data_IF_571860242727
#
_entry.id   IF_571860242727
#
_cell.length_a   1.000
_cell.length_b   1.000
_cell.length_c   1.000
_cell.angle_alpha   90.00
_cell.angle_beta   90.00
_cell.angle_gamma   90.00
#
_symmetry.space_group_name_H-M   'P 1'
#
loop_
_entity.id
_entity.type
_entity.pdbx_description
1 polymer ?
#
# COMPACT_ATOMS: atom_id res chain seq x y z
N UNK A 1 -70.99 15.04 -25.66
CA UNK A 1 -70.73 15.46 -27.23
C UNK A 1 -70.31 16.41 -27.98
N UNK A 2 -69.09 15.60 -28.82
CA UNK A 2 -68.59 16.21 -29.75
C UNK A 2 -67.01 17.43 -28.92
N UNK A 3 -65.61 17.00 -29.50
CA UNK A 3 -64.96 18.25 -28.96
C UNK A 3 -64.83 18.85 -30.78
N UNK A 4 -64.34 19.84 -30.85
CA UNK A 4 -62.92 20.20 -31.67
C UNK A 4 -61.86 21.08 -30.76
N UNK A 5 -60.45 20.40 -31.40
CA UNK A 5 -59.49 20.96 -32.42
C UNK A 5 -59.25 22.63 -32.24
N UNK A 6 -57.97 22.88 -31.85
CA UNK A 6 -56.89 23.57 -32.38
C UNK A 6 -56.15 24.02 -31.52
N UNK A 7 -54.64 23.73 -31.56
CA UNK A 7 -53.42 23.76 -32.35
C UNK A 7 -53.39 25.10 -33.09
N UNK A 8 -52.85 26.01 -32.41
CA UNK A 8 -51.21 26.48 -32.80
C UNK A 8 -50.99 27.90 -32.24
N UNK A 9 -49.71 27.79 -31.42
CA UNK A 9 -48.95 29.23 -31.42
C UNK A 9 -49.05 30.52 -31.58
N UNK A 10 -48.97 30.63 -29.86
CA UNK A 10 -47.79 32.24 -30.49
C UNK A 10 -47.57 32.25 -28.45
N UNK A 11 -46.16 32.91 -28.38
CA UNK A 11 -45.68 33.56 -27.55
C UNK A 11 -45.44 33.21 -26.24
N UNK A 12 -43.80 33.56 -25.92
CA UNK A 12 -42.66 33.64 -24.80
C UNK A 12 -42.05 32.10 -23.77
N UNK A 13 -41.18 32.19 -24.38
CA UNK A 13 -39.46 32.48 -23.93
C UNK A 13 -39.44 32.34 -22.32
N UNK A 14 -38.70 31.02 -22.35
CA UNK A 14 -37.69 31.12 -21.28
C UNK A 14 -36.57 30.09 -21.09
N UNK A 15 -35.55 30.67 -21.86
CA UNK A 15 -34.55 29.96 -22.22
C UNK A 15 -33.75 29.83 -20.69
N UNK A 16 -33.75 28.74 -20.27
CA UNK A 16 -32.85 28.19 -19.39
C UNK A 16 -31.57 27.58 -20.46
N UNK A 17 -30.30 27.94 -19.56
CA UNK A 17 -29.15 27.72 -20.81
C UNK A 17 -28.57 26.16 -19.88
N UNK A 18 -28.63 24.96 -20.83
CA UNK A 18 -28.03 23.96 -20.33
C UNK A 18 -26.38 24.14 -20.65
N UNK A 19 -25.83 24.98 -19.28
CA UNK A 19 -24.20 24.65 -19.13
C UNK A 19 -23.62 23.30 -19.40
N UNK A 20 -23.40 22.31 -20.12
CA UNK A 20 -22.57 21.23 -20.56
C UNK A 20 -21.24 21.36 -19.94
N UNK A 21 -21.64 21.26 -18.64
CA UNK A 21 -19.86 21.11 -18.11
C UNK A 21 -19.37 19.76 -18.76
N UNK A 22 -18.44 19.96 -19.92
CA UNK A 22 -17.53 18.25 -19.90
C UNK A 22 -16.27 18.27 -19.02
N UNK A 23 -16.83 17.62 -18.35
CA UNK A 23 -15.82 17.03 -17.61
C UNK A 23 -15.11 15.96 -18.19
N UNK A 24 -13.71 16.83 -18.73
CA UNK A 24 -13.34 15.97 -19.77
C UNK A 24 -12.28 14.81 -18.15
N UNK A 25 -12.77 13.56 -18.62
CA UNK A 25 -11.95 12.78 -17.40
C UNK A 25 -10.88 12.55 -17.88
N UNK A 26 -10.02 12.41 -16.55
CA UNK A 26 -8.52 12.15 -16.95
C UNK A 26 -7.78 10.86 -17.37
N UNK A 27 -6.92 10.93 -18.39
CA UNK A 27 -6.57 9.76 -18.70
C UNK A 27 -6.39 8.43 -18.39
N UNK A 28 -7.03 7.51 -18.22
CA UNK A 28 -6.61 6.41 -17.21
C UNK A 28 -5.43 5.74 -17.25
N UNK A 29 -4.49 6.02 -18.05
CA UNK A 29 -3.03 5.58 -18.25
C UNK A 29 -2.21 6.52 -17.40
N UNK A 30 -2.53 7.25 -16.49
CA UNK A 30 -1.27 7.63 -15.71
C UNK A 30 -1.14 7.05 -14.54
N UNK A 31 -1.75 6.03 -14.13
CA UNK A 31 -1.54 5.11 -12.93
C UNK A 31 -0.53 3.85 -13.82
N UNK A 32 -0.13 3.80 -14.85
CA UNK A 32 0.17 3.06 -15.09
C UNK A 32 1.77 2.72 -14.87
N UNK A 33 2.54 4.17 -14.91
CA UNK A 33 4.05 4.09 -15.54
C UNK A 33 4.88 4.22 -14.09
N UNK A 34 3.80 4.72 -12.63
CA UNK A 34 4.52 4.18 -11.43
C UNK A 34 5.15 3.28 -10.43
N UNK A 35 5.00 1.91 -11.76
CA UNK A 35 5.31 0.33 -11.60
C UNK A 35 6.92 -0.04 -11.26
N UNK A 36 7.41 1.62 -11.05
CA UNK A 36 9.14 1.46 -10.99
C UNK A 36 9.72 1.09 -9.86
N UNK A 37 10.31 -0.68 -10.74
CA UNK A 37 11.43 -1.46 -10.08
C UNK A 37 12.37 -1.17 -8.53
N UNK A 38 11.57 -2.12 -7.82
CA UNK A 38 12.34 -2.19 -6.60
C UNK A 38 13.52 -1.92 -6.27
N UNK A 39 14.53 -2.80 -7.63
CA UNK A 39 16.14 -2.62 -7.34
C UNK A 39 16.27 -1.80 -8.36
N UNK A 40 15.52 -0.66 -8.79
CA UNK A 40 15.69 0.65 -9.44
C UNK A 40 17.10 0.96 -9.06
N UNK A 41 18.27 0.50 -10.10
CA UNK A 41 19.45 1.66 -10.05
C UNK A 41 19.35 3.06 -9.47
N UNK A 42 19.83 3.40 -8.82
CA UNK A 42 19.72 5.09 -8.56
C UNK A 42 20.15 5.82 -9.89
N UNK A 43 20.47 5.16 -10.74
CA UNK A 43 20.96 5.81 -12.27
C UNK A 43 20.03 5.89 -13.48
N UNK A 44 18.72 4.65 -12.92
CA UNK A 44 17.98 4.48 -13.81
C UNK A 44 15.91 5.45 -12.95
N UNK A 45 16.84 5.53 -11.58
CA UNK A 45 15.86 6.58 -11.13
C UNK A 45 15.93 7.86 -11.47
N UNK A 46 17.26 8.44 -11.34
CA UNK A 46 18.06 9.61 -12.07
C UNK A 46 17.22 10.01 -13.38
N UNK A 47 17.41 8.96 -14.58
CA UNK A 47 17.18 9.12 -15.71
C UNK A 47 15.29 9.56 -15.98
N UNK A 48 14.91 8.49 -15.17
CA UNK A 48 13.16 8.57 -15.10
C UNK A 48 12.72 9.87 -14.90
N UNK A 49 13.23 10.32 -13.34
CA UNK A 49 12.84 11.64 -12.95
C UNK A 49 12.89 13.23 -13.72
N UNK A 50 14.30 12.90 -14.75
CA UNK A 50 14.60 13.57 -15.83
C UNK A 50 13.43 13.56 -16.64
N UNK A 51 12.90 12.48 -17.18
CA UNK A 51 12.00 12.39 -18.25
C UNK A 51 10.47 13.10 -17.52
N UNK A 52 9.95 12.98 -16.39
CA UNK A 52 9.26 13.19 -15.51
C UNK A 52 9.18 14.39 -15.58
N UNK A 53 10.15 15.27 -15.47
CA UNK A 53 10.32 16.71 -15.22
C UNK A 53 10.22 17.72 -16.92
N UNK A 54 10.66 16.86 -17.73
CA UNK A 54 10.26 17.35 -19.16
C UNK A 54 9.04 17.44 -19.23
N UNK A 55 8.33 16.45 -19.13
CA UNK A 55 6.83 16.34 -19.26
C UNK A 55 5.83 17.15 -18.40
N UNK A 56 6.35 17.87 -16.94
CA UNK A 56 6.00 19.48 -16.93
C UNK A 56 5.17 18.57 -15.58
N UNK A 57 3.72 19.43 -15.51
CA UNK A 57 2.69 19.06 -15.11
C UNK A 57 2.26 17.91 -14.79
N UNK A 58 1.78 17.02 -16.08
CA UNK A 58 1.47 15.80 -15.33
C UNK A 58 2.32 14.70 -15.14
N UNK A 59 4.10 15.40 -15.03
CA UNK A 59 5.13 14.05 -14.70
C UNK A 59 5.51 14.85 -12.90
N UNK A 60 4.77 15.92 -12.31
CA UNK A 60 5.32 16.60 -11.93
C UNK A 60 5.09 15.70 -9.91
N UNK A 61 3.73 14.75 -10.13
CA UNK A 61 3.68 14.11 -8.92
C UNK A 61 4.26 12.39 -8.80
N UNK A 62 4.73 12.18 -9.92
CA UNK A 62 5.62 11.03 -10.36
C UNK A 62 7.20 11.68 -9.92
N UNK A 63 7.70 12.74 -10.58
CA UNK A 63 9.10 13.31 -10.63
C UNK A 63 9.01 13.66 -8.68
N UNK A 64 8.25 14.06 -7.76
CA UNK A 64 8.47 14.03 -6.90
C UNK A 64 9.06 12.97 -5.47
N UNK A 65 8.01 11.78 -5.82
CA UNK A 65 8.07 10.58 -5.64
C UNK A 65 9.44 9.86 -5.84
N UNK A 66 9.96 10.30 -6.78
CA UNK A 66 11.10 10.05 -7.12
C UNK A 66 11.98 10.61 -6.32
N UNK A 67 12.18 12.01 -6.81
CA UNK A 67 12.90 12.42 -5.69
C UNK A 67 12.96 12.47 -4.01
N UNK A 68 11.80 12.06 -3.25
CA UNK A 68 12.28 12.09 -2.33
C UNK A 68 12.47 10.57 -2.19
N UNK A 69 12.23 9.69 -2.77
CA UNK A 69 12.77 7.93 -2.54
C UNK A 69 14.30 8.31 -2.68
N UNK A 70 15.09 9.12 -3.39
CA UNK A 70 16.07 9.54 -3.80
C UNK A 70 17.22 9.82 -2.79
N UNK A 71 16.46 10.82 -2.53
CA UNK A 71 16.76 11.95 -0.88
C UNK A 71 16.88 10.89 0.45
N UNK A 72 15.44 10.25 0.69
CA UNK A 72 15.31 9.31 1.71
C UNK A 72 15.69 8.18 2.17
N UNK A 73 15.88 7.42 0.89
CA UNK A 73 16.23 5.91 0.84
C UNK A 73 15.06 4.76 0.70
N UNK A 74 14.99 3.53 0.71
CA UNK A 74 14.01 2.91 0.64
C UNK A 74 13.83 1.77 2.01
N UNK A 75 14.57 2.17 2.93
CA UNK A 75 14.64 1.35 3.99
C UNK A 75 13.98 2.61 5.24
N UNK A 76 12.95 1.69 5.54
CA UNK A 76 12.47 2.27 7.04
C UNK A 76 12.80 1.49 8.34
N UNK A 77 12.28 2.02 9.39
CA UNK A 77 12.43 1.55 11.05
C UNK A 77 11.41 0.44 10.19
N UNK A 78 12.15 -0.86 11.33
CA UNK A 78 11.15 -2.24 11.95
C UNK A 78 11.40 -2.75 10.27
N UNK A 79 12.06 -2.54 9.18
CA UNK A 79 12.68 -3.39 8.54
C UNK A 79 13.62 -4.53 8.90
N UNK A 80 13.42 -5.72 8.83
CA UNK A 80 14.09 -6.95 8.14
C UNK A 80 15.42 -7.14 7.23
N UNK A 81 16.32 -7.51 7.65
CA UNK A 81 17.24 -7.53 6.20
C UNK A 81 18.45 -8.73 6.92
N UNK A 82 18.18 -9.65 6.00
CA UNK A 82 18.78 -10.91 6.12
C UNK A 82 20.19 -10.69 5.44
N UNK A 83 21.46 -10.71 6.12
CA UNK A 83 22.62 -10.65 5.73
C UNK A 83 23.45 -11.66 6.46
N UNK A 84 23.91 -12.30 5.30
CA UNK A 84 25.01 -13.30 5.29
C UNK A 84 26.23 -13.37 4.83
N UNK A 85 27.75 -13.24 5.76
CA UNK A 85 28.59 -12.48 5.28
C UNK A 85 30.01 -13.98 5.25
N UNK A 86 29.91 -14.31 4.29
CA UNK A 86 31.17 -15.48 3.90
C UNK A 86 32.40 -15.54 5.20
N UNK A 87 32.56 -16.38 5.62
CA UNK A 87 33.45 -16.67 6.50
C UNK A 87 33.15 -16.59 8.16
N UNK A 88 31.97 -15.43 8.39
CA UNK A 88 31.66 -14.96 9.51
C UNK A 88 30.61 -15.34 9.85
N UNK A 89 30.52 -16.22 10.60
CA UNK A 89 28.72 -16.68 11.37
C UNK A 89 28.50 -15.34 12.39
N UNK A 90 29.13 -14.52 13.04
CA UNK A 90 28.79 -13.60 14.14
C UNK A 90 28.09 -12.16 13.26
N UNK A 91 28.13 -12.29 12.13
CA UNK A 91 27.84 -11.41 11.31
C UNK A 91 26.56 -11.75 10.49
N UNK A 92 26.20 -13.02 10.26
CA UNK A 92 25.19 -13.74 9.88
C UNK A 92 23.97 -13.73 10.42
N UNK A 93 23.20 -13.17 10.15
CA UNK A 93 21.94 -12.92 10.77
C UNK A 93 20.64 -12.32 10.16
N UNK A 94 19.34 -12.11 10.92
CA UNK A 94 18.83 -11.11 10.15
C UNK A 94 18.14 -9.96 11.16
N UNK A 95 19.29 -8.92 10.43
CA UNK A 95 18.74 -7.71 11.18
C UNK A 95 18.01 -6.91 11.08
N UNK A 96 17.54 -5.92 12.26
CA UNK A 96 16.39 -4.86 12.05
C UNK A 96 16.73 -3.57 11.84
N UNK A 97 16.14 -2.77 10.96
CA UNK A 97 16.90 -1.61 10.48
C UNK A 97 16.23 -0.57 11.71
N UNK A 98 17.37 -0.14 12.88
CA UNK A 98 16.40 0.79 14.07
C UNK A 98 16.71 2.16 13.38
N UNK A 99 15.91 2.74 14.16
CA UNK A 99 15.87 4.78 14.22
C UNK A 99 16.99 5.28 15.33
N UNK A 100 17.50 5.81 14.42
CA UNK A 100 18.79 6.42 15.60
C UNK A 100 19.06 8.02 14.78
N UNK A 101 18.22 8.31 14.57
CA UNK A 101 18.30 9.97 13.87
C UNK A 101 18.23 9.41 12.42
N UNK A 102 17.93 8.23 11.21
CA UNK A 102 17.25 8.02 10.65
C UNK A 102 17.71 6.27 10.58
N UNK A 103 17.11 5.66 9.25
CA UNK A 103 17.26 4.39 9.35
C UNK A 103 18.62 3.89 9.57
N UNK A 104 18.93 2.75 10.41
CA UNK A 104 19.89 2.31 10.16
C UNK A 104 20.25 0.45 10.68
N UNK A 105 21.70 0.36 10.76
CA UNK A 105 21.66 -1.08 11.04
C UNK A 105 22.44 -1.43 12.08
N UNK A 106 22.33 -1.74 13.36
CA UNK A 106 23.29 -2.31 14.37
C UNK A 106 24.16 -3.70 14.09
N UNK A 107 25.72 -3.77 13.61
CA UNK A 107 26.09 -5.09 13.55
C UNK A 107 27.13 -5.53 14.52
N UNK A 108 27.14 -6.13 15.19
CA UNK A 108 28.04 -6.86 16.03
C UNK A 108 29.66 -6.40 15.60
N UNK A 109 30.32 -5.94 16.75
CA UNK A 109 31.88 -5.85 16.24
C UNK A 109 31.96 -5.24 15.35
N UNK A 110 31.15 -4.41 14.02
CA UNK A 110 31.29 -3.55 13.23
C UNK A 110 30.82 -2.38 13.34
N UNK A 111 29.75 -2.50 14.20
CA UNK A 111 28.74 -0.88 14.62
C UNK A 111 28.14 -0.22 14.21
N UNK A 112 27.44 0.53 13.75
CA UNK A 112 26.39 1.27 13.06
C UNK A 112 26.31 1.59 11.66
N UNK A 113 25.73 1.15 10.91
CA UNK A 113 25.73 1.44 9.04
C UNK A 113 24.04 1.85 8.94
N UNK A 114 24.58 3.31 8.65
CA UNK A 114 23.13 4.01 8.31
C UNK A 114 23.02 3.31 6.56
N UNK A 115 21.55 3.67 6.92
CA UNK A 115 21.19 3.33 5.53
C UNK A 115 20.30 4.58 5.17
N UNK A 116 20.46 5.68 5.29
CA UNK A 116 20.01 7.23 4.98
C UNK A 116 19.87 7.28 3.89
N UNK A 117 18.96 7.51 3.17
CA UNK A 117 19.61 7.87 1.34
C UNK A 117 19.91 6.70 0.78
N UNK A 118 19.86 5.27 1.31
CA UNK A 118 20.42 3.68 0.51
C UNK A 118 19.10 3.72 0.17
N UNK A 119 19.12 3.32 -1.36
CA UNK A 119 18.40 2.25 -1.97
C UNK A 119 18.39 1.09 -1.68
N UNK A 120 17.58 -0.15 -2.67
CA UNK A 120 17.37 -1.60 -2.23
C UNK A 120 18.70 -2.02 -2.40
N UNK A 121 18.74 -1.89 -3.76
CA UNK A 121 19.93 -2.13 -4.91
C UNK A 121 21.42 -1.89 -4.48
N UNK A 122 21.43 -0.89 -3.68
CA UNK A 122 22.73 -0.34 -3.33
C UNK A 122 23.51 -0.71 -2.21
N UNK A 123 22.50 -1.48 -1.36
CA UNK A 123 22.29 -2.06 -0.04
C UNK A 123 23.61 -3.03 0.16
N UNK A 124 23.86 -4.21 -0.56
CA UNK A 124 24.68 -4.63 -1.30
C UNK A 124 26.38 -4.14 -1.19
N UNK A 125 26.45 -3.53 -1.88
CA UNK A 125 27.65 -2.63 -2.17
C UNK A 125 28.03 -1.59 -0.55
N UNK A 126 26.97 -1.03 -0.17
CA UNK A 126 26.81 -0.26 1.00
C UNK A 126 27.80 -0.85 2.12
N UNK A 127 26.97 -2.02 2.21
CA UNK A 127 27.58 -3.13 3.26
C UNK A 127 28.89 -3.80 3.09
N UNK A 128 28.84 -4.11 1.99
CA UNK A 128 30.73 -4.66 1.31
C UNK A 128 31.73 -3.33 1.53
N UNK A 129 31.36 -2.05 1.37
CA UNK A 129 32.57 -1.10 1.21
C UNK A 129 32.73 -0.72 3.05
N UNK A 130 31.39 -0.57 3.84
CA UNK A 130 31.75 -0.83 5.41
C UNK A 130 32.62 -1.62 5.61
N UNK A 131 31.88 -3.12 5.58
CA UNK A 131 32.80 -4.30 5.74
C UNK A 131 34.35 -4.52 5.77
N UNK A 132 34.51 -3.46 4.39
CA UNK A 132 35.60 -3.66 4.13
C UNK A 132 37.16 -3.07 4.98
N UNK A 133 36.87 -2.02 5.85
CA UNK A 133 37.11 -1.59 6.93
C UNK A 133 37.99 -2.17 7.90
N UNK A 134 37.54 -3.60 7.91
CA UNK A 134 36.90 -4.14 9.18
C UNK A 134 37.56 -5.72 8.90
N UNK A 135 37.23 -6.45 7.38
CA UNK A 135 37.41 -7.66 6.97
C UNK A 135 38.23 -7.20 5.16
N UNK A 136 39.08 -8.07 4.66
CA UNK A 136 39.27 -8.24 3.79
C UNK A 136 38.84 -9.04 2.68
N UNK A 137 38.21 -8.46 2.00
CA UNK A 137 37.71 -8.68 0.76
C UNK A 137 36.16 -9.24 1.26
N UNK A 138 35.01 -9.00 2.07
CA UNK A 138 33.98 -9.34 2.18
C UNK A 138 33.55 -9.35 0.79
N UNK A 139 32.72 -11.07 1.08
CA UNK A 139 31.29 -11.66 0.44
C UNK A 139 30.61 -11.70 0.98
N UNK A 140 29.00 -10.66 0.83
CA UNK A 140 27.99 -10.04 1.35
C UNK A 140 26.41 -10.50 0.02
N UNK A 141 26.08 -11.56 1.00
CA UNK A 141 24.21 -11.28 0.48
C UNK A 141 23.52 -10.47 1.42
N UNK A 142 22.53 -10.06 0.74
CA UNK A 142 21.33 -9.72 1.52
C UNK A 142 20.40 -9.35 0.83
N UNK A 143 19.24 -9.61 1.82
CA UNK A 143 17.86 -10.07 1.60
C UNK A 143 16.87 -8.95 2.75
N UNK A 144 16.30 -8.25 2.29
CA UNK A 144 15.47 -7.48 2.72
C UNK A 144 14.09 -7.98 3.02
N UNK A 145 13.52 -8.17 3.84
CA UNK A 145 12.01 -8.66 4.45
C UNK A 145 11.55 -7.39 5.18
N UNK A 146 9.94 -7.50 4.91
CA UNK A 146 9.00 -7.07 5.22
C UNK A 146 8.10 -7.63 6.40
N UNK A 147 7.92 -7.10 7.47
CA UNK A 147 7.01 -8.19 8.68
C UNK A 147 5.61 -7.19 8.67
N UNK A 148 4.88 -8.30 7.96
CA UNK A 148 3.37 -8.60 8.15
C UNK A 148 2.72 -8.70 9.33
N UNK A 149 1.48 -7.87 9.44
CA UNK A 149 0.70 -8.79 10.61
C UNK A 149 -0.25 -9.85 9.77
N UNK A 150 -0.72 -11.28 9.56
CA UNK A 150 -1.09 -11.57 9.24
C UNK A 150 -2.37 -11.92 10.53
N UNK A 151 -4.15 -12.18 9.86
CA UNK A 151 -4.48 -11.77 10.70
C UNK A 151 -5.93 -12.32 10.44
N UNK A 152 -7.02 -12.53 11.00
CA UNK A 152 -8.52 -12.93 11.50
C UNK A 152 -8.64 -14.37 11.22
N UNK A 153 -9.31 -14.57 9.82
CA UNK A 153 -9.89 -15.96 8.86
C UNK A 153 -8.85 -16.53 8.75
N UNK A 154 -7.51 -16.78 9.14
CA UNK A 154 -6.64 -17.36 7.60
C UNK A 154 -6.11 -18.70 9.11
N UNK A 155 -5.43 -19.65 8.42
CA UNK A 155 -5.35 -21.10 9.30
C UNK A 155 -4.40 -20.80 10.39
N UNK A 156 -3.22 -20.14 10.14
CA UNK A 156 -2.41 -19.48 10.82
C UNK A 156 -2.34 -18.10 11.16
N UNK A 157 -2.75 -17.49 11.89
CA UNK A 157 -2.80 -16.02 11.79
C UNK A 157 -1.13 -15.52 12.79
N UNK A 158 -0.46 -14.62 12.69
CA UNK A 158 0.83 -14.04 12.81
C UNK A 158 1.20 -13.16 12.39
N UNK A 159 2.81 -13.25 12.75
CA UNK A 159 3.34 -11.74 11.97
C UNK A 159 4.00 -12.76 10.88
N UNK A 160 4.95 -12.95 9.77
CA UNK A 160 5.25 -12.96 8.48
C UNK A 160 6.16 -11.64 8.09
N UNK A 161 7.61 -12.43 8.13
CA UNK A 161 8.70 -11.85 7.61
C UNK A 161 8.91 -12.32 5.49
N UNK A 162 8.41 -11.39 5.11
CA UNK A 162 8.46 -11.83 3.07
C UNK A 162 9.63 -10.73 2.60
N UNK A 163 10.30 -11.27 1.33
CA UNK A 163 10.63 -10.47 0.61
C UNK A 163 9.69 -9.30 0.08
N UNK A 164 10.28 -8.04 0.05
CA UNK A 164 9.08 -7.14 -1.21
C UNK A 164 8.90 -7.68 -2.59
N UNK A 165 9.71 -8.57 -3.17
CA UNK A 165 9.05 -8.93 -4.57
C UNK A 165 8.49 -9.99 -4.45
N UNK A 166 7.92 -10.79 -3.60
CA UNK A 166 7.13 -11.88 -3.03
C UNK A 166 5.51 -11.57 -3.13
N UNK A 167 4.91 -11.84 -3.96
CA UNK A 167 3.14 -12.10 -3.59
C UNK A 167 2.37 -11.70 -2.71
N UNK A 168 1.75 -11.30 -2.48
CA UNK A 168 0.85 -10.69 -0.83
C UNK A 168 0.59 -12.41 -0.79
N UNK A 169 -0.59 -12.44 -1.78
CA UNK A 169 -0.94 -14.06 -2.07
C UNK A 169 0.08 -15.61 -1.32
N UNK A 170 1.27 -15.39 -1.55
CA UNK A 170 2.08 -16.42 -0.98
C UNK A 170 2.38 -16.23 0.28
N UNK A 171 1.95 -15.02 0.84
CA UNK A 171 2.44 -14.82 2.33
C UNK A 171 1.26 -15.26 3.03
N UNK A 172 -0.26 -15.58 2.15
CA UNK A 172 -1.18 -15.72 3.17
C UNK A 172 -1.39 -17.33 2.88
N UNK A 173 -0.78 -18.23 1.35
CA UNK A 173 -0.40 -19.17 1.72
C UNK A 173 0.59 -20.00 1.95
N UNK A 174 1.55 -18.91 2.92
CA UNK A 174 2.49 -19.40 3.83
C UNK A 174 1.55 -19.80 5.42
N UNK A 175 0.66 -18.62 5.52
CA UNK A 175 0.03 -18.50 7.18
C UNK A 175 -1.48 -19.61 7.11
N UNK A 176 -1.50 -20.53 5.78
CA UNK A 176 -1.76 -22.07 5.34
C UNK A 176 -2.94 -21.82 4.48
N UNK A 177 -2.89 -20.29 3.94
CA UNK A 177 -4.52 -19.79 3.38
C UNK A 177 -5.75 -19.69 4.19
N UNK A 178 -7.02 -19.35 3.12
CA UNK A 178 -7.68 -18.39 4.01
C UNK A 178 -8.73 -19.74 4.45
N UNK A 179 -9.22 -19.56 5.83
CA UNK A 179 -10.33 -20.64 6.23
C UNK A 179 -11.88 -20.36 5.18
N UNK A 180 -12.15 -21.91 5.93
CA UNK A 180 -13.70 -21.67 5.03
C UNK A 180 -14.64 -21.14 5.30
N UNK A 181 -14.65 -20.42 6.73
CA UNK A 181 -15.39 -19.24 7.16
C UNK A 181 -14.82 -17.74 6.66
N UNK A 182 -13.62 -17.29 5.83
CA UNK A 182 -13.24 -16.09 5.70
C UNK A 182 -13.82 -15.23 4.34
N UNK A 183 -14.10 -14.17 4.84
CA UNK A 183 -14.87 -13.54 3.81
C UNK A 183 -13.93 -12.66 3.19
N UNK A 184 -13.54 -13.44 2.17
CA UNK A 184 -12.26 -13.13 0.92
C UNK A 184 -12.87 -11.71 0.14
N UNK A 185 -14.26 -11.32 0.26
CA UNK A 185 -14.28 -9.87 -0.31
C UNK A 185 -14.08 -8.94 1.04
N UNK A 186 -14.48 -9.18 2.19
CA UNK A 186 -14.15 -8.11 3.25
C UNK A 186 -12.37 -8.04 3.26
N UNK A 187 -11.57 -8.67 2.56
CA UNK A 187 -10.46 -8.73 3.00
C UNK A 187 -9.27 -6.86 2.75
N UNK A 188 -8.81 -7.05 3.50
CA UNK A 188 -8.16 -5.28 3.99
C UNK A 188 -6.76 -5.14 4.67
N UNK A 189 -5.72 -4.20 4.06
CA UNK A 189 -4.59 -4.27 4.60
C UNK A 189 -4.79 -2.45 5.17
N UNK A 190 -4.46 -2.54 6.69
CA UNK A 190 -3.99 -1.43 7.60
C UNK A 190 -3.15 -1.55 7.90
N UNK A 191 -2.55 0.52 7.56
CA UNK A 191 -1.46 0.96 8.17
C UNK A 191 -1.77 1.90 9.27
N UNK A 192 -1.81 1.47 10.82
CA UNK A 192 -2.36 1.66 11.95
C UNK A 192 -3.71 1.64 11.90
N UNK A 193 -4.61 2.87 11.84
CA UNK A 193 -5.94 2.73 11.91
C UNK A 193 -6.58 2.96 10.53
N UNK A 194 -5.54 3.24 9.34
CA UNK A 194 -6.13 3.41 7.95
C UNK A 194 -6.14 2.04 7.60
N UNK A 195 -7.47 2.05 6.17
CA UNK A 195 -7.51 1.52 5.34
C UNK A 195 -6.62 1.50 4.28
N UNK A 196 -5.68 0.67 3.66
CA UNK A 196 -4.88 1.22 2.43
C UNK A 196 -5.31 0.55 1.42
N UNK A 197 -5.79 -0.68 1.50
CA UNK A 197 -6.21 -1.63 0.39
C UNK A 197 -7.25 -2.73 1.14
N UNK A 198 -8.77 -2.38 0.54
CA UNK A 198 -9.39 -3.44 0.99
C UNK A 198 -10.62 -3.63 -0.80
N UNK A 199 -11.44 -5.07 -0.18
CA UNK A 199 -12.34 -4.82 -1.39
C UNK A 199 -12.03 -6.02 -2.65
N UNK A 200 -12.62 -4.96 -3.68
CA UNK A 200 -12.52 -5.53 -5.17
C UNK A 200 -10.95 -5.37 -5.25
N UNK A 201 -10.68 -3.99 -5.04
CA UNK A 201 -9.17 -3.72 -5.58
C UNK A 201 -7.86 -4.54 -4.95
N UNK A 202 -8.29 -5.10 -3.42
CA UNK A 202 -7.15 -5.82 -2.93
C UNK A 202 -7.38 -7.30 -3.74
N UNK A 203 -8.76 -7.76 -3.89
CA UNK A 203 -8.70 -9.07 -4.12
C UNK A 203 -8.14 -9.22 -5.56
N UNK A 204 -8.46 -7.92 -6.52
CA UNK A 204 -7.36 -8.42 -7.91
C UNK A 204 -6.37 -7.95 -8.12
N UNK A 205 -5.64 -6.87 -7.15
CA UNK A 205 -4.39 -7.00 -6.60
C UNK A 205 -3.69 -8.73 -6.21
N UNK A 206 -4.33 -9.31 -5.62
CA UNK A 206 -3.70 -10.69 -5.08
C UNK A 206 -3.91 -11.94 -6.39
N UNK A 207 -4.90 -11.62 -7.02
CA UNK A 207 -5.25 -12.75 -7.80
C UNK A 207 -4.56 -12.49 -9.13
N UNK A 208 -3.79 -11.30 -9.51
CA UNK A 208 -2.96 -11.12 -10.25
C UNK A 208 -0.95 -11.13 -9.88
N UNK A 209 -1.49 -11.43 -8.46
CA UNK A 209 0.13 -11.70 -7.68
C UNK A 209 0.56 -10.35 -7.01
N UNK A 210 -0.06 -9.53 -7.27
CA UNK A 210 0.72 -8.11 -6.83
C UNK A 210 1.67 -8.68 -5.81
N UNK A 211 2.71 -8.02 -5.95
CA UNK A 211 3.82 -8.13 -4.74
C UNK A 211 4.04 -7.10 -3.63
N UNK A 212 4.13 -7.50 -2.75
CA UNK A 212 4.36 -6.73 -1.09
C UNK A 212 4.33 -5.26 -1.83
N UNK A 213 5.49 -5.00 -2.47
CA UNK A 213 5.96 -3.54 -3.04
C UNK A 213 5.21 -2.80 -3.71
N UNK A 214 4.76 -3.91 -4.70
CA UNK A 214 3.90 -3.16 -5.41
C UNK A 214 2.24 -2.60 -4.85
N UNK A 215 1.85 -3.32 -3.68
CA UNK A 215 1.03 -3.03 -2.79
C UNK A 215 1.53 -1.85 -1.83
N UNK A 216 2.72 -1.58 -2.13
CA UNK A 216 3.14 -0.19 -1.22
C UNK A 216 2.91 -0.49 0.17
N UNK A 217 3.27 -1.74 0.34
CA UNK A 217 3.15 -2.24 1.90
C UNK A 217 4.44 -2.04 2.47
N UNK A 218 4.52 -2.04 3.95
CA UNK A 218 5.54 -1.28 4.94
C UNK A 218 5.54 -2.42 5.95
N UNK A 219 7.02 -2.25 7.08
CA UNK A 219 7.05 -3.36 8.39
C UNK A 219 5.68 -2.90 9.22
N UNK A 220 4.68 -3.57 9.95
CA UNK A 220 3.76 -2.94 10.52
C UNK A 220 2.61 -2.84 9.84
N UNK A 221 2.37 -3.27 8.54
CA UNK A 221 0.79 -3.33 7.96
C UNK A 221 0.32 -4.63 8.62
N UNK A 222 -1.11 -4.45 8.96
CA UNK A 222 -1.81 -5.76 8.96
C UNK A 222 -2.71 -5.67 7.71
N UNK A 223 -2.71 -7.29 7.34
CA UNK A 223 -3.87 -7.83 6.42
C UNK A 223 -4.79 -8.66 7.60
N UNK A 224 -6.11 -7.64 7.43
CA UNK A 224 -7.30 -8.80 8.43
C UNK A 224 -8.14 -9.43 7.25
N UNK A 225 -7.97 -10.34 7.65
CA UNK A 225 -9.57 -11.22 6.78
C UNK A 225 -10.35 -11.29 7.61
N UNK A 226 -12.17 -11.05 7.41
CA UNK A 226 -12.87 -11.16 8.06
C UNK A 226 -13.64 -11.97 8.10
N UNK A 227 -14.27 -12.50 9.32
CA UNK A 227 -15.48 -13.74 9.16
C UNK A 227 -16.60 -13.56 8.32
N UNK A 228 -17.51 -14.38 7.88
CA UNK A 228 -18.52 -14.47 7.08
C UNK A 228 -19.66 -14.79 7.86
N UNK A 229 -20.14 -13.41 8.13
CA UNK A 229 -21.23 -13.22 9.43
C UNK A 229 -20.98 -12.25 9.95
N UNK A 230 -19.75 -10.87 9.68
CA UNK A 230 -19.51 -10.11 10.66
C UNK A 230 -19.93 -9.17 9.76
N UNK A 231 -21.37 -8.83 10.23
CA UNK A 231 -22.38 -7.58 9.53
C UNK A 231 -22.32 -6.89 10.63
N UNK A 232 -21.50 -6.43 11.83
CA UNK A 232 -21.78 -5.51 13.04
C UNK A 232 -21.77 -4.64 12.88
N UNK A 233 -20.93 -3.85 11.75
CA UNK A 233 -20.96 -2.53 11.39
C UNK A 233 -22.26 -2.30 11.12
N UNK A 234 -22.77 -3.32 10.18
CA UNK A 234 -23.78 -2.53 9.37
C UNK A 234 -24.95 -2.68 10.54
N UNK A 235 -25.37 -3.22 11.18
CA UNK A 235 -26.52 -3.48 12.51
C UNK A 235 -26.28 -2.18 13.28
N UNK A 236 -25.02 -1.69 13.58
CA UNK A 236 -25.04 -0.57 13.81
C UNK A 236 -25.83 0.33 13.90
N UNK A 237 -25.37 0.80 12.41
CA UNK A 237 -26.12 1.71 11.57
C UNK A 237 -27.75 1.61 11.55
N UNK A 238 -28.50 0.18 11.14
CA UNK A 238 -29.76 0.25 11.23
C UNK A 238 -30.76 0.44 12.58
N UNK A 239 -29.60 -0.13 13.30
CA UNK A 239 -29.91 -0.05 15.30
C UNK A 239 -30.51 1.55 15.04
N UNK A 240 -29.22 2.54 14.92
CA UNK A 240 -29.55 3.90 15.06
C UNK A 240 -30.86 4.20 13.95
N UNK A 241 -30.90 4.20 13.08
CA UNK A 241 -31.57 4.40 12.31
C UNK A 241 -33.58 3.94 12.62
N UNK A 242 -33.45 2.84 13.24
CA UNK A 242 -34.99 1.85 13.77
C UNK A 242 -35.18 2.88 14.92
N UNK A 243 -33.97 3.09 15.99
CA UNK A 243 -34.10 3.72 17.28
C UNK A 243 -34.71 4.91 16.81
N UNK A 244 -34.48 6.01 16.56
CA UNK A 244 -34.60 7.42 15.89
C UNK A 244 -36.45 7.75 15.76
N UNK A 245 -37.11 6.66 14.26
CA UNK A 245 -38.30 7.09 14.48
C UNK A 245 -39.54 6.22 15.64
N UNK A 246 -38.83 4.99 16.24
CA UNK A 246 -39.81 4.81 17.26
C UNK A 246 -39.52 5.76 18.27
N UNK A 247 -38.30 6.21 18.59
CA UNK A 247 -38.33 7.05 20.03
C UNK A 247 -39.50 8.21 19.78
N UNK A 248 -39.72 9.03 18.37
CA UNK A 248 -40.31 9.91 18.13
C UNK A 248 -41.83 9.55 17.81
N UNK A 249 -42.22 8.14 17.59
CA UNK A 249 -43.67 7.62 17.64
C UNK A 249 -44.12 7.49 19.03
N UNK A 250 -43.22 6.84 19.43
CA UNK A 250 -43.72 6.68 21.71
C UNK A 250 -44.04 8.03 22.04
N UNK A 251 -43.35 8.94 21.64
CA UNK A 251 -43.25 10.89 22.10
C UNK A 251 -44.61 11.13 21.59
N UNK A 252 -45.00 10.62 20.23
CA UNK A 252 -45.93 11.38 19.42
C UNK A 252 -47.23 10.74 19.83
N UNK A 253 -47.35 9.33 20.13
CA UNK A 253 -48.96 8.70 20.76
C UNK A 253 -49.02 8.66 22.43
N UNK A 254 -48.13 9.17 23.15
CA UNK A 254 -48.37 9.64 24.45
C UNK A 254 -48.86 10.88 24.90
N UNK A 255 -49.39 12.14 24.11
CA UNK A 255 -50.00 12.85 24.23
C UNK A 255 -51.86 12.82 23.49
#
# INVERSE_FOLDING_TARGET
MALPMSLNRCLQLLVVGAALVLIAAPPANAQQSTQGTILATRERLRDELARLERAGASGQAGASLIRTRLESGDFQAGDRIVIRVEGEPQLTDTFVVTSGGGPQLELPQVGVVTLQGVLRSELKGRLETHLAQFLRSPVVQVQPLIRLLIDGEVVRPGYYAAAPQHPLADVIAEAGGLTQHAKASGMRVERGATSIWSGAPLRDALGRGYSIDQLNLRAGDRLVVPTRGDSERTLRIIGVLVTIPLAIFTITRLH
#
